data_IF_901161899907
#
_entry.id   IF_901161899907
#
_cell.length_a   1.000
_cell.length_b   1.000
_cell.length_c   1.000
_cell.angle_alpha   90.00
_cell.angle_beta   90.00
_cell.angle_gamma   90.00
#
_symmetry.space_group_name_H-M   'P 1'
#
loop_
_entity.id
_entity.type
_entity.pdbx_description
1 polymer ?
#
# COMPACT_ATOMS: atom_id res chain seq x y z
N UNK A 1 -10.49 -16.51 -23.03
CA UNK A 1 -10.25 -16.50 -21.85
C UNK A 1 -9.76 -15.13 -21.17
N UNK A 2 -10.71 -14.68 -20.26
CA UNK A 2 -10.30 -13.75 -19.61
C UNK A 2 -9.49 -13.51 -17.92
N UNK A 3 -8.98 -12.41 -17.82
CA UNK A 3 -7.83 -12.26 -16.74
C UNK A 3 -8.26 -11.16 -16.43
N UNK A 4 -8.37 -11.10 -14.98
CA UNK A 4 -8.57 -9.87 -14.06
C UNK A 4 -7.53 -9.96 -13.06
N UNK A 5 -7.13 -8.70 -12.26
CA UNK A 5 -6.42 -8.14 -11.29
C UNK A 5 -7.15 -8.47 -10.22
N UNK A 6 -6.64 -9.96 -9.31
CA UNK A 6 -7.19 -10.52 -7.98
C UNK A 6 -6.03 -9.87 -6.62
N UNK A 7 -5.23 -9.73 -6.35
CA UNK A 7 -4.39 -8.54 -5.52
C UNK A 7 -2.94 -8.11 -5.88
N UNK A 8 -2.41 -7.19 -4.89
CA UNK A 8 -1.02 -6.71 -4.82
C UNK A 8 -0.76 -7.77 -3.72
N UNK A 9 0.57 -8.01 -3.55
CA UNK A 9 1.11 -8.70 -2.34
C UNK A 9 2.30 -7.72 -1.85
N UNK A 10 2.25 -7.72 -0.06
CA UNK A 10 3.74 -7.25 0.08
C UNK A 10 4.08 -8.34 1.68
N UNK A 11 5.39 -7.75 1.86
CA UNK A 11 5.79 -8.18 2.70
C UNK A 11 5.90 -7.18 3.70
N UNK A 12 5.92 -7.80 5.06
CA UNK A 12 5.73 -6.86 6.18
C UNK A 12 6.43 -6.48 7.14
N UNK A 13 6.98 -6.49 8.11
CA UNK A 13 7.55 -6.25 9.32
C UNK A 13 6.95 -7.18 10.74
N UNK A 14 5.25 -6.21 10.20
CA UNK A 14 4.83 -6.82 11.68
C UNK A 14 3.71 -6.87 11.05
N UNK A 15 2.95 -8.07 11.04
CA UNK A 15 1.64 -8.44 10.49
C UNK A 15 0.24 -7.30 10.97
N UNK A 16 -0.08 -6.82 12.38
CA UNK A 16 -0.80 -6.85 13.48
C UNK A 16 -0.48 -5.22 13.29
N UNK A 17 0.73 -4.36 12.80
CA UNK A 17 0.85 -2.95 12.45
C UNK A 17 0.13 -2.74 10.86
N UNK A 18 1.01 -3.51 10.12
CA UNK A 18 0.41 -3.23 9.04
C UNK A 18 -1.32 -4.05 9.02
N UNK A 19 -1.95 -4.84 9.62
CA UNK A 19 -3.29 -4.84 9.37
C UNK A 19 -3.84 -3.63 10.19
N UNK A 20 -3.53 -3.56 11.09
CA UNK A 20 -4.18 -1.73 11.30
C UNK A 20 -3.95 -0.90 10.96
N UNK A 21 -2.65 -0.31 10.29
CA UNK A 21 -2.98 0.49 9.24
C UNK A 21 -3.88 0.57 8.09
N UNK A 22 -3.60 -0.93 7.27
CA UNK A 22 -4.64 -0.94 6.52
C UNK A 22 -5.92 -0.90 6.28
N UNK A 23 -7.00 -1.22 7.50
CA UNK A 23 -7.68 -1.30 8.17
C UNK A 23 -8.52 0.11 8.04
N UNK A 24 -7.75 0.98 8.22
CA UNK A 24 -7.73 2.59 8.52
C UNK A 24 -8.37 2.98 7.54
N UNK A 25 -7.87 2.40 6.39
CA UNK A 25 -8.49 2.63 4.58
C UNK A 25 -9.55 1.29 3.75
N UNK A 26 -10.12 1.18 4.94
CA UNK A 26 -11.42 0.05 4.96
C UNK A 26 -11.14 -1.03 3.96
N UNK A 27 -9.79 -1.50 4.32
CA UNK A 27 -9.19 -2.85 4.28
C UNK A 27 -10.03 -3.93 5.33
N UNK A 28 -10.52 -4.88 5.13
CA UNK A 28 -10.97 -5.94 6.06
C UNK A 28 -10.13 -7.44 5.92
N UNK A 29 -9.41 -7.78 7.00
CA UNK A 29 -9.34 -9.31 6.99
C UNK A 29 -9.97 -10.24 6.53
N UNK A 30 -10.11 -11.03 5.70
CA UNK A 30 -11.10 -12.26 5.41
C UNK A 30 -10.30 -13.36 5.57
N UNK A 31 -9.04 -13.61 5.29
CA UNK A 31 -8.41 -14.78 5.93
C UNK A 31 -6.95 -14.33 6.72
N UNK A 32 -6.46 -15.59 7.43
CA UNK A 32 -4.93 -14.87 8.38
C UNK A 32 -4.89 -16.68 8.76
N UNK A 33 -3.55 -16.78 8.00
CA UNK A 33 -2.95 -18.12 8.45
C UNK A 33 -1.80 -17.97 8.97
N UNK A 34 -1.15 -18.95 10.07
CA UNK A 34 -0.34 -18.46 10.45
C UNK A 34 0.61 -19.93 10.48
N UNK A 35 1.84 -20.08 10.39
CA UNK A 35 2.71 -21.30 10.79
C UNK A 35 2.44 -21.79 11.94
N UNK A 36 2.55 -23.13 12.38
CA UNK A 36 2.98 -23.65 13.31
C UNK A 36 4.15 -23.47 14.24
N UNK A 37 5.17 -22.87 14.05
CA UNK A 37 6.55 -22.71 14.03
C UNK A 37 6.70 -21.26 14.22
N UNK A 38 5.95 -20.46 13.92
CA UNK A 38 6.04 -19.05 13.90
C UNK A 38 6.62 -18.41 12.69
N UNK A 39 7.52 -19.58 11.70
CA UNK A 39 8.04 -18.43 10.94
C UNK A 39 7.20 -17.69 9.84
N UNK A 40 6.06 -17.60 9.90
CA UNK A 40 5.25 -17.15 8.67
C UNK A 40 4.15 -16.73 8.89
N UNK A 41 3.47 -15.31 8.71
CA UNK A 41 2.30 -15.51 8.95
C UNK A 41 1.48 -14.98 7.39
N UNK A 42 0.25 -15.20 7.00
CA UNK A 42 -0.27 -14.47 5.51
C UNK A 42 -1.73 -13.90 6.04
N UNK A 43 -1.98 -12.91 5.26
CA UNK A 43 -3.45 -12.24 6.02
C UNK A 43 -3.55 -11.77 4.39
N UNK A 44 -5.25 -12.46 3.82
CA UNK A 44 -5.78 -11.55 2.53
C UNK A 44 -6.80 -10.37 3.73
N UNK A 45 -6.02 -9.03 3.09
CA UNK A 45 -7.23 -7.84 3.31
C UNK A 45 -8.14 -7.45 1.88
N UNK A 46 -9.55 -7.29 2.02
CA UNK A 46 -10.21 -7.24 0.89
C UNK A 46 -10.98 -5.66 1.01
N UNK A 47 -10.68 -5.07 0.03
CA UNK A 47 -11.01 -3.70 0.07
C UNK A 47 -12.21 -3.41 -1.36
N UNK A 48 -13.73 -3.63 -1.45
CA UNK A 48 -14.03 -3.54 -2.70
C UNK A 48 -14.15 -5.14 -3.14
N UNK A 49 -13.58 -5.28 -4.45
CA UNK A 49 -13.39 -6.42 -5.58
C UNK A 49 -12.07 -7.06 -5.62
N UNK A 50 -11.17 -5.69 -4.78
CA UNK A 50 -9.50 -6.22 -4.84
C UNK A 50 -8.78 -6.70 -3.31
N UNK A 51 -7.99 -7.41 -3.47
CA UNK A 51 -7.20 -7.70 -2.15
C UNK A 51 -5.55 -7.49 -1.87
N UNK A 52 -5.47 -6.83 -0.72
CA UNK A 52 -4.12 -7.18 -0.63
C UNK A 52 -3.58 -8.18 0.35
N UNK A 53 -2.79 -8.89 -0.28
CA UNK A 53 -2.22 -10.48 0.28
C UNK A 53 -0.69 -9.61 0.83
N UNK A 54 -0.87 -10.03 2.73
CA UNK A 54 0.63 -9.58 3.62
C UNK A 54 1.00 -10.77 3.48
N UNK A 55 2.42 -11.07 3.65
CA UNK A 55 3.29 -11.56 4.21
C UNK A 55 4.19 -11.24 5.33
N UNK A 56 4.44 -11.83 6.43
CA UNK A 56 5.45 -11.25 7.59
C UNK A 56 6.10 -12.23 7.86
N UNK A 57 7.19 -12.43 7.45
CA UNK A 57 8.26 -13.53 8.19
C UNK A 57 8.92 -13.00 9.44
N UNK A 58 9.21 -14.34 10.64
CA UNK A 58 10.03 -13.93 11.71
C UNK A 58 11.32 -13.32 11.38
N UNK A 59 11.85 -13.52 10.62
CA UNK A 59 13.50 -12.77 10.13
C UNK A 59 13.20 -12.47 8.61
N UNK A 60 12.38 -11.23 8.41
CA UNK A 60 12.54 -10.43 7.59
C UNK A 60 13.89 -9.73 6.28
N UNK A 61 14.27 -10.25 5.45
CA UNK A 61 14.97 -9.50 4.64
C UNK A 61 14.87 -8.33 4.19
N UNK A 62 15.86 -6.72 4.91
CA UNK A 62 15.14 -5.63 4.65
C UNK A 62 15.34 -5.32 2.95
N UNK A 63 14.51 -4.22 2.58
CA UNK A 63 13.88 -3.67 1.63
C UNK A 63 15.84 -3.06 1.20
N UNK A 64 16.15 -3.28 -0.57
CA UNK A 64 17.26 -2.57 -0.56
C UNK A 64 17.49 -1.13 -0.64
N UNK A 65 18.55 -0.54 -0.24
CA UNK A 65 18.47 0.98 -0.06
C UNK A 65 18.34 1.95 -1.22
N UNK A 66 18.02 1.52 -2.31
CA UNK A 66 17.28 2.12 -3.62
C UNK A 66 15.44 2.25 -3.36
N UNK A 67 15.01 1.58 -2.69
CA UNK A 67 13.64 1.35 -1.90
C UNK A 67 13.12 2.40 -1.34
N UNK A 68 14.21 3.54 -0.72
CA UNK A 68 14.12 4.82 0.64
C UNK A 68 13.41 5.58 0.28
N UNK A 69 13.42 5.67 -1.22
CA UNK A 69 12.16 7.23 -2.00
C UNK A 69 12.16 7.09 -3.47
N UNK A 70 10.78 7.24 -3.82
CA UNK A 70 10.43 7.19 -4.87
C UNK A 70 11.46 7.46 -5.96
N UNK A 71 12.19 8.54 -6.17
CA UNK A 71 13.38 8.78 -7.04
C UNK A 71 14.28 7.92 -7.39
N UNK A 72 14.59 6.75 -6.64
CA UNK A 72 15.81 5.90 -6.33
C UNK A 72 14.92 4.73 -6.80
N UNK A 73 14.06 4.46 -6.25
CA UNK A 73 13.02 2.81 -6.81
C UNK A 73 12.30 2.85 -8.03
N UNK A 74 12.06 4.30 -8.79
CA UNK A 74 11.23 4.13 -10.19
C UNK A 74 12.45 3.32 -10.73
N UNK A 75 13.40 3.80 -11.10
CA UNK A 75 14.57 2.97 -12.07
C UNK A 75 14.91 1.66 -11.80
N UNK A 76 14.37 1.51 -10.71
CA UNK A 76 14.67 0.10 -9.98
C UNK A 76 13.49 -1.13 -10.88
N UNK A 77 14.14 -1.91 -11.59
CA UNK A 77 13.12 -3.34 -12.27
C UNK A 77 12.38 -3.54 -10.96
N UNK A 78 10.88 -3.57 -11.30
CA UNK A 78 10.19 -4.54 -10.56
C UNK A 78 8.81 -4.03 -10.07
N UNK A 79 8.15 -4.57 -9.66
CA UNK A 79 7.30 -4.01 -8.60
C UNK A 79 7.30 -2.96 -7.75
N UNK A 80 6.91 -1.30 -8.19
CA UNK A 80 6.61 -0.49 -7.23
C UNK A 80 6.18 -0.38 -5.77
N UNK A 81 5.08 -0.35 -6.33
CA UNK A 81 4.31 0.44 -5.63
C UNK A 81 2.41 -0.28 -5.86
N UNK A 82 1.70 -0.40 -5.28
CA UNK A 82 0.32 -0.10 -5.46
C UNK A 82 -0.33 1.47 -5.65
N UNK A 83 -1.74 1.56 -5.58
CA UNK A 83 -2.81 2.64 -5.32
C UNK A 83 -3.89 2.66 -5.11
N UNK A 84 -4.52 3.76 -3.93
CA UNK A 84 -5.75 3.50 -3.46
C UNK A 84 -6.30 4.54 -4.17
N UNK A 85 -7.51 4.62 -5.12
CA UNK A 85 -8.22 5.78 -5.94
C UNK A 85 -9.32 5.79 -4.96
N UNK A 86 -9.27 8.03 -4.54
CA UNK A 86 -10.31 8.15 -4.56
C UNK A 86 -11.04 9.44 -4.85
N UNK A 87 -12.08 9.70 -4.78
CA UNK A 87 -12.56 11.17 -5.68
C UNK A 87 -12.42 12.17 -5.08
N UNK A 88 -11.61 12.68 -4.16
CA UNK A 88 -10.81 13.76 -3.66
C UNK A 88 -9.43 13.28 -3.12
N UNK A 89 -8.09 14.01 -3.81
CA UNK A 89 -7.14 13.75 -2.84
C UNK A 89 -6.64 14.91 -1.77
N UNK A 90 -7.64 16.05 -2.03
CA UNK A 90 -7.67 17.13 -0.78
C UNK A 90 -8.29 16.65 0.00
N UNK A 91 -9.39 16.23 0.40
CA UNK A 91 -10.01 15.48 1.55
C UNK A 91 -9.07 14.10 1.81
N UNK A 92 -8.49 13.09 1.54
CA UNK A 92 -7.51 11.98 1.51
C UNK A 92 -6.21 12.52 2.29
N UNK A 93 -5.60 13.62 1.78
CA UNK A 93 -4.50 14.83 2.45
C UNK A 93 -5.34 14.78 4.08
N UNK A 94 -6.24 15.66 3.83
CA UNK A 94 -6.68 16.00 5.45
C UNK A 94 -6.89 14.54 6.42
N UNK A 95 -7.80 13.66 5.57
CA UNK A 95 -7.70 12.45 6.32
C UNK A 95 -6.47 11.77 7.13
N UNK A 96 -5.66 11.42 6.27
CA UNK A 96 -4.42 10.94 6.41
C UNK A 96 -3.29 11.72 7.52
N UNK A 97 -3.41 13.45 7.50
CA UNK A 97 -3.11 13.86 8.32
C UNK A 97 -3.49 14.48 9.65
N UNK A 98 -4.93 14.27 9.48
CA UNK A 98 -5.37 14.48 10.57
C UNK A 98 -5.62 12.96 11.73
N UNK A 99 -5.28 12.22 10.66
CA UNK A 99 -5.55 10.83 12.02
C UNK A 99 -4.35 10.35 12.18
N UNK A 100 -2.88 11.25 11.61
CA UNK A 100 -1.34 10.92 12.13
C UNK A 100 -0.81 9.62 10.93
N UNK A 101 -1.27 9.36 10.23
CA UNK A 101 -1.03 8.44 9.51
C UNK A 101 0.24 8.70 8.47
N UNK A 102 0.28 10.24 7.93
CA UNK A 102 1.34 11.13 7.34
C UNK A 102 1.73 11.82 7.64
N UNK A 103 2.47 13.06 7.53
CA UNK A 103 2.42 14.43 7.83
C UNK A 103 3.31 14.81 6.66
N UNK A 104 2.72 16.17 6.09
CA UNK A 104 3.98 17.49 5.07
C UNK A 104 3.33 16.31 3.82
N UNK A 105 1.92 16.16 3.29
CA UNK A 105 1.72 15.65 2.08
C UNK A 105 1.96 16.69 1.22
N UNK A 106 2.52 15.91 0.10
CA UNK A 106 2.91 16.91 -0.78
C UNK A 106 1.97 16.40 -1.98
N UNK A 107 0.90 17.15 -2.62
CA UNK A 107 -0.19 16.66 -3.46
C UNK A 107 0.62 16.89 -4.71
N UNK A 108 0.60 16.17 -5.75
CA UNK A 108 1.46 16.43 -6.97
C UNK A 108 0.35 15.84 -8.52
N UNK A 109 0.68 16.27 -9.46
CA UNK A 109 0.16 16.39 -10.86
C UNK A 109 1.33 15.72 -10.95
N UNK A 110 0.29 14.62 -11.92
CA UNK A 110 1.53 13.13 -12.33
C UNK A 110 1.34 13.28 -13.84
N UNK A 111 2.44 13.19 -14.53
CA UNK A 111 2.57 12.89 -16.35
C UNK A 111 1.68 12.60 -16.85
N UNK A 112 0.72 11.79 -16.82
CA UNK A 112 -0.09 10.93 -17.12
C UNK A 112 -1.60 11.61 -16.80
N UNK A 113 -1.48 12.65 -16.04
CA UNK A 113 -2.78 13.30 -15.68
C UNK A 113 -3.80 12.58 -14.54
N UNK A 114 -2.89 12.62 -13.70
CA UNK A 114 -3.88 11.69 -12.07
C UNK A 114 -3.30 12.84 -11.26
N UNK A 115 -3.86 13.56 -10.30
CA UNK A 115 -3.43 13.69 -8.85
C UNK A 115 -3.54 13.44 -8.16
N UNK A 116 -1.92 12.99 -7.15
CA UNK A 116 -1.51 12.34 -6.26
C UNK A 116 -0.61 12.82 -4.81
N UNK A 117 -0.13 11.89 -3.94
CA UNK A 117 0.25 11.78 -3.07
C UNK A 117 1.05 10.56 -2.87
N UNK A 118 2.05 10.29 -2.21
CA UNK A 118 2.47 9.10 -1.51
C UNK A 118 2.69 9.06 -0.02
N UNK A 119 2.27 7.93 0.60
CA UNK A 119 2.59 7.84 2.22
C UNK A 119 3.35 6.14 2.30
N UNK A 120 3.63 6.23 3.43
CA UNK A 120 4.61 5.14 3.83
C UNK A 120 3.85 4.03 4.68
N UNK A 121 3.75 3.00 4.32
CA UNK A 121 3.29 2.25 5.53
C UNK A 121 3.73 1.87 6.48
N UNK A 122 3.37 1.16 7.66
CA UNK A 122 4.87 0.87 9.00
C UNK A 122 5.87 0.17 8.77
N UNK A 123 5.94 -0.73 7.48
CA UNK A 123 7.19 -1.42 6.63
C UNK A 123 7.83 -0.61 5.83
N UNK A 124 7.55 0.81 5.78
CA UNK A 124 7.59 1.74 4.93
C UNK A 124 7.56 1.53 3.28
N UNK A 125 6.74 0.70 3.09
CA UNK A 125 6.23 0.38 1.61
C UNK A 125 5.63 1.59 1.02
N UNK A 126 5.71 2.31 0.22
CA UNK A 126 4.95 3.55 -0.40
C UNK A 126 3.46 2.52 -1.07
N UNK A 127 2.95 3.72 -0.65
CA UNK A 127 1.14 3.12 -1.11
C UNK A 127 1.08 4.91 -1.30
N UNK A 128 0.68 4.71 -3.21
CA UNK A 128 0.03 5.99 -3.83
C UNK A 128 -1.45 5.94 -3.56
N UNK A 129 -1.67 7.49 -3.03
CA UNK A 129 -3.18 8.08 -3.21
C UNK A 129 -3.76 8.76 -4.37
N UNK A 130 -4.44 8.47 -4.92
CA UNK A 130 -4.92 9.31 -6.14
C UNK A 130 -6.26 9.43 -6.71
N UNK A 131 -6.37 10.30 -7.23
CA UNK A 131 -7.46 10.99 -7.85
C UNK A 131 -7.54 11.16 -9.17
N UNK A 132 -8.24 10.56 -10.24
CA UNK A 132 -8.39 10.15 -11.06
C UNK A 132 -9.65 10.73 -12.19
N UNK A 133 -9.86 11.48 -12.84
CA UNK A 133 -10.88 12.34 -13.41
C UNK A 133 -10.43 11.83 -15.01
N UNK A 134 -9.21 10.99 -15.56
CA UNK A 134 -9.37 11.00 -16.96
C UNK A 134 -10.72 10.20 -17.37
N UNK A 135 -10.63 10.47 -18.85
CA UNK A 135 -11.96 9.67 -19.48
C UNK A 135 -11.00 8.42 -20.60
N UNK A 136 -11.46 7.65 -20.44
CA UNK A 136 -10.86 6.92 -21.83
C UNK A 136 -12.18 6.43 -22.52
#
# INVERSE_FOLDING_TARGET
MEFTIHHAAISSIDMAESIAFYEQFGFRVVRHWKDSDGELEIAHLRLGENFLEIFSYAEPVPAPESAGSLATDLPRIGVKHFALKVDSVHEAKKFVESHGIASDVKIQQGRTGVTFFFIKDPSAILVEILEDKREF
#
